data_IF_064199342056
#
_entry.id   IF_064199342056
#
_cell.length_a   1.000
_cell.length_b   1.000
_cell.length_c   1.000
_cell.angle_alpha   90.00
_cell.angle_beta   90.00
_cell.angle_gamma   90.00
#
_symmetry.space_group_name_H-M   'P 1'
#
loop_
_entity.id
_entity.type
_entity.pdbx_description
1 polymer ?
#
# COMPACT_ATOMS: atom_id res chain seq x y z
N UNK A 1 -30.01 -47.92 11.58
CA UNK A 1 -31.20 -47.65 10.07
C UNK A 1 -29.95 -47.68 9.08
N UNK A 2 -30.09 -48.86 8.06
CA UNK A 2 -28.71 -48.87 6.55
C UNK A 2 -28.60 -47.55 5.95
N UNK A 3 -27.49 -47.25 5.39
CA UNK A 3 -26.80 -47.99 4.25
C UNK A 3 -26.92 -46.69 3.41
N UNK A 4 -26.06 -46.36 2.77
CA UNK A 4 -26.12 -45.84 1.41
C UNK A 4 -24.90 -45.49 0.37
N UNK A 5 -23.37 -46.10 0.61
CA UNK A 5 -22.44 -46.26 -0.64
C UNK A 5 -23.10 -46.08 -1.92
N UNK A 6 -23.06 -45.07 -2.73
CA UNK A 6 -23.43 -45.93 -4.13
C UNK A 6 -21.54 -45.09 -4.33
N UNK A 7 -20.68 -46.64 -5.08
CA UNK A 7 -19.87 -46.95 -5.82
C UNK A 7 -20.32 -46.98 -7.60
N UNK A 8 -19.88 -45.52 -8.29
CA UNK A 8 -20.04 -45.67 -9.21
C UNK A 8 -18.36 -45.99 -10.24
N UNK A 9 -18.68 -46.81 -10.65
CA UNK A 9 -17.46 -47.90 -11.68
C UNK A 9 -18.32 -47.10 -13.02
N UNK A 10 -17.24 -46.53 -13.65
CA UNK A 10 -17.18 -45.88 -15.06
C UNK A 10 -16.22 -47.57 -15.78
N UNK A 11 -17.45 -48.03 -16.29
CA UNK A 11 -16.11 -48.72 -17.70
C UNK A 11 -15.94 -47.92 -18.82
N UNK A 12 -14.59 -48.24 -19.06
CA UNK A 12 -14.38 -47.65 -20.45
C UNK A 12 -14.32 -48.47 -21.27
N UNK A 13 -15.01 -48.62 -22.12
CA UNK A 13 -14.77 -49.84 -23.56
C UNK A 13 -14.44 -48.77 -24.58
N UNK A 14 -13.01 -49.67 -24.78
CA UNK A 14 -11.95 -49.14 -26.01
C UNK A 14 -12.19 -50.24 -27.48
N UNK A 15 -12.64 -49.63 -28.12
CA UNK A 15 -13.14 -50.05 -29.79
C UNK A 15 -11.51 -50.69 -30.10
N UNK A 16 -11.58 -52.03 -30.04
CA UNK A 16 -10.25 -52.45 -31.11
C UNK A 16 -10.87 -52.82 -32.23
N UNK A 17 -10.08 -51.77 -33.70
CA UNK A 17 -10.52 -51.46 -34.90
C UNK A 17 -9.06 -52.26 -35.53
N UNK A 18 -9.47 -53.78 -35.83
CA UNK A 18 -8.61 -54.45 -36.29
C UNK A 18 -7.91 -53.88 -37.61
N UNK A 19 -7.10 -53.37 -38.51
CA UNK A 19 -6.50 -52.98 -39.67
C UNK A 19 -6.83 -54.65 -40.65
N UNK A 20 -7.61 -54.01 -41.54
CA UNK A 20 -8.07 -54.24 -42.74
C UNK A 20 -6.86 -54.38 -43.78
N UNK A 21 -5.76 -55.73 -44.04
CA UNK A 21 -4.81 -55.69 -45.02
C UNK A 21 -5.33 -55.43 -46.00
N UNK A 22 -5.44 -54.38 -47.02
CA UNK A 22 -5.76 -54.44 -48.36
C UNK A 22 -4.43 -55.20 -49.10
N UNK A 23 -4.73 -55.75 -50.31
CA UNK A 23 -3.78 -56.38 -51.44
C UNK A 23 -2.48 -55.93 -52.17
N UNK A 24 -1.30 -56.22 -51.49
CA UNK A 24 -0.25 -55.92 -51.87
C UNK A 24 -0.34 -56.19 -53.44
N UNK A 25 -0.49 -54.25 -54.11
CA UNK A 25 -0.23 -53.88 -55.42
C UNK A 25 1.36 -54.76 -55.68
N UNK A 26 1.84 -54.95 -56.63
CA UNK A 26 2.93 -55.34 -56.77
C UNK A 26 3.30 -53.74 -57.80
N UNK A 27 4.33 -53.36 -57.38
CA UNK A 27 4.76 -51.58 -57.77
C UNK A 27 5.78 -52.31 -58.41
N UNK A 28 6.16 -51.96 -59.48
CA UNK A 28 6.89 -51.98 -60.86
C UNK A 28 8.24 -51.50 -60.08
N UNK A 29 9.54 -52.66 -60.62
CA UNK A 29 10.33 -51.87 -60.27
C UNK A 29 10.94 -50.06 -60.48
N UNK A 30 10.54 -49.49 -61.81
CA UNK A 30 10.32 -48.33 -62.17
C UNK A 30 9.65 -47.37 -60.97
N UNK A 31 8.79 -47.49 -60.89
CA UNK A 31 7.88 -46.80 -60.14
C UNK A 31 8.46 -46.68 -58.64
N UNK A 32 9.51 -47.87 -58.28
CA UNK A 32 10.03 -47.72 -56.96
C UNK A 32 11.57 -46.77 -57.26
N UNK A 33 12.34 -46.87 -58.43
CA UNK A 33 13.10 -45.92 -58.58
C UNK A 33 12.83 -44.22 -58.85
N UNK A 34 11.58 -44.20 -59.55
CA UNK A 34 11.32 -42.71 -59.54
C UNK A 34 10.47 -42.12 -58.41
N UNK A 35 10.02 -43.04 -57.56
CA UNK A 35 9.88 -42.51 -55.76
C UNK A 35 10.89 -42.36 -54.98
N UNK A 36 11.55 -43.11 -55.16
CA UNK A 36 13.23 -42.64 -54.44
C UNK A 36 13.88 -41.67 -55.02
N UNK A 37 13.76 -41.42 -56.58
CA UNK A 37 14.45 -40.02 -56.66
C UNK A 37 13.74 -38.76 -56.47
N UNK A 38 12.27 -38.57 -56.16
CA UNK A 38 11.76 -37.83 -55.64
C UNK A 38 11.89 -37.70 -54.20
N UNK A 39 12.06 -38.70 -53.44
CA UNK A 39 12.59 -38.54 -51.92
C UNK A 39 13.80 -37.87 -51.94
N UNK A 40 15.29 -38.09 -52.82
CA UNK A 40 15.98 -37.57 -52.31
C UNK A 40 16.18 -36.20 -53.02
N UNK A 41 15.33 -35.79 -53.98
CA UNK A 41 15.48 -34.55 -54.11
C UNK A 41 14.62 -33.44 -53.04
N UNK A 42 13.24 -34.15 -52.86
CA UNK A 42 12.82 -32.85 -51.25
C UNK A 42 13.92 -32.97 -50.29
N UNK A 43 14.42 -34.10 -49.92
CA UNK A 43 15.72 -33.89 -48.55
C UNK A 43 16.50 -33.22 -49.42
N UNK A 44 17.14 -33.22 -51.02
CA UNK A 44 17.81 -31.99 -51.01
C UNK A 44 17.54 -30.63 -50.89
N UNK A 45 16.53 -30.27 -50.86
CA UNK A 45 15.52 -29.18 -50.76
C UNK A 45 15.53 -28.67 -49.53
N UNK A 46 14.70 -29.75 -48.92
CA UNK A 46 14.57 -29.07 -47.07
C UNK A 46 15.99 -28.82 -46.86
N UNK A 47 17.15 -29.56 -47.09
CA UNK A 47 18.85 -29.29 -46.28
C UNK A 47 19.10 -27.68 -46.83
N UNK A 48 18.79 -27.19 -48.05
CA UNK A 48 19.36 -26.14 -48.37
C UNK A 48 19.11 -24.78 -47.82
N UNK A 49 17.28 -25.35 -47.30
CA UNK A 49 16.35 -23.71 -46.82
C UNK A 49 16.53 -24.10 -44.96
N UNK A 50 16.69 -25.28 -44.26
CA UNK A 50 17.23 -25.40 -42.85
C UNK A 50 18.75 -24.23 -42.94
N UNK A 51 19.61 -24.40 -44.08
CA UNK A 51 20.75 -23.53 -43.80
C UNK A 51 20.67 -22.06 -43.54
N UNK A 52 19.94 -21.83 -44.37
CA UNK A 52 19.51 -19.84 -44.66
C UNK A 52 18.67 -19.79 -43.61
N UNK A 53 17.71 -20.34 -42.78
CA UNK A 53 17.44 -20.18 -41.64
C UNK A 53 18.22 -20.01 -40.66
N UNK A 54 19.07 -21.17 -40.73
CA UNK A 54 20.23 -20.76 -39.05
C UNK A 54 20.78 -19.75 -39.38
N UNK A 55 21.06 -19.37 -40.67
CA UNK A 55 22.04 -18.43 -40.75
C UNK A 55 21.08 -16.74 -40.31
N UNK A 56 19.87 -16.92 -40.50
CA UNK A 56 19.18 -15.45 -40.17
C UNK A 56 18.89 -15.57 -38.92
N UNK A 57 18.97 -16.76 -38.06
CA UNK A 57 18.28 -16.55 -36.47
C UNK A 57 19.20 -15.97 -35.78
N UNK A 58 21.22 -16.11 -36.18
CA UNK A 58 21.97 -15.92 -35.52
C UNK A 58 22.07 -14.58 -35.83
N UNK A 59 21.74 -13.89 -36.85
CA UNK A 59 22.37 -12.17 -36.73
C UNK A 59 21.35 -11.34 -36.03
N UNK A 60 19.75 -12.34 -35.72
CA UNK A 60 19.08 -11.53 -34.74
C UNK A 60 18.79 -11.81 -33.34
N UNK A 61 19.63 -12.60 -32.87
CA UNK A 61 20.46 -12.34 -31.52
C UNK A 61 20.82 -11.61 -30.77
N UNK A 62 22.26 -11.71 -31.74
CA UNK A 62 23.54 -10.39 -31.77
C UNK A 62 22.52 -9.18 -31.57
N UNK A 63 22.12 -8.42 -32.32
CA UNK A 63 20.65 -6.99 -32.24
C UNK A 63 20.18 -6.84 -30.88
N UNK A 64 19.76 -8.35 -30.86
CA UNK A 64 18.55 -7.88 -29.39
C UNK A 64 19.46 -8.32 -27.67
N UNK A 65 20.83 -8.95 -28.16
CA UNK A 65 21.90 -9.13 -26.88
C UNK A 65 22.41 -7.21 -26.45
N UNK A 66 22.59 -6.38 -27.91
CA UNK A 66 23.14 -5.25 -27.89
C UNK A 66 22.33 -4.13 -27.28
N UNK A 67 20.92 -4.79 -27.56
CA UNK A 67 20.03 -3.35 -26.93
C UNK A 67 19.52 -3.85 -25.61
N UNK A 68 19.73 -5.31 -25.08
CA UNK A 68 19.52 -5.30 -23.56
C UNK A 68 20.61 -4.85 -22.92
N UNK A 69 21.76 -5.04 -23.37
CA UNK A 69 23.14 -4.42 -22.87
C UNK A 69 23.18 -3.02 -22.73
N UNK A 70 22.31 -1.92 -23.27
CA UNK A 70 22.22 -0.91 -23.99
C UNK A 70 21.09 -0.28 -22.52
N UNK A 71 20.11 -1.41 -22.43
CA UNK A 71 19.11 -1.38 -21.41
C UNK A 71 19.00 -1.23 -19.75
N UNK A 72 20.45 -2.26 -19.73
CA UNK A 72 20.72 -2.45 -18.69
C UNK A 72 21.94 -1.27 -18.17
N UNK A 73 23.05 -0.93 -18.92
CA UNK A 73 23.59 0.08 -18.43
C UNK A 73 22.57 1.52 -18.20
N UNK A 74 21.57 1.75 -18.86
CA UNK A 74 20.73 3.08 -18.39
C UNK A 74 19.76 2.72 -17.24
N UNK A 75 19.37 1.42 -16.86
CA UNK A 75 18.92 1.13 -15.82
C UNK A 75 19.99 1.25 -14.48
N UNK A 76 21.34 0.88 -14.60
CA UNK A 76 22.46 1.36 -13.58
C UNK A 76 22.34 1.97 -13.25
N UNK A 77 22.13 3.15 -14.27
CA UNK A 77 22.90 4.64 -14.24
C UNK A 77 21.50 5.52 -13.30
N UNK A 78 20.31 4.93 -13.67
CA UNK A 78 19.48 5.44 -13.01
C UNK A 78 19.60 4.99 -11.55
N UNK A 79 19.30 3.82 -11.52
CA UNK A 79 19.44 3.36 -9.78
C UNK A 79 20.73 4.48 -9.27
N UNK A 80 21.91 4.24 -9.56
CA UNK A 80 22.77 5.25 -9.15
C UNK A 80 22.40 6.57 -9.11
N UNK A 81 21.28 7.21 -9.76
CA UNK A 81 20.99 8.47 -9.33
C UNK A 81 20.20 8.61 -8.38
N UNK A 82 19.01 7.48 -8.16
CA UNK A 82 18.20 7.74 -7.05
C UNK A 82 18.84 6.75 -5.75
N UNK A 83 19.97 6.32 -5.72
CA UNK A 83 20.60 6.14 -4.51
C UNK A 83 21.27 7.65 -4.04
N UNK A 84 22.15 8.48 -4.93
CA UNK A 84 22.85 9.72 -4.69
C UNK A 84 21.46 10.74 -4.04
N UNK A 85 19.90 10.44 -5.10
CA UNK A 85 19.56 11.65 -4.22
C UNK A 85 18.67 11.08 -2.96
N UNK A 86 18.59 9.64 -2.57
CA UNK A 86 18.43 9.16 -1.48
C UNK A 86 19.15 9.73 -0.45
N UNK A 87 20.91 9.88 -0.61
CA UNK A 87 21.84 9.92 0.09
C UNK A 87 21.60 11.64 0.20
N UNK A 88 21.48 12.34 -0.81
CA UNK A 88 21.30 14.00 -0.09
C UNK A 88 20.19 14.10 0.50
N UNK A 89 18.80 13.44 0.41
CA UNK A 89 17.64 13.93 0.88
C UNK A 89 17.62 13.40 2.72
N UNK A 90 18.31 12.19 3.14
CA UNK A 90 18.93 11.90 4.02
C UNK A 90 19.85 13.54 4.67
N UNK A 91 20.53 13.59 4.11
CA UNK A 91 21.71 14.48 4.69
C UNK A 91 20.72 15.69 4.68
N UNK A 92 20.08 16.19 4.19
CA UNK A 92 19.08 17.17 3.92
C UNK A 92 18.17 17.26 5.16
N UNK A 93 17.51 15.96 5.79
CA UNK A 93 16.79 15.48 7.08
C UNK A 93 17.82 16.24 8.03
N UNK A 94 19.09 15.33 8.15
CA UNK A 94 20.04 15.63 9.59
C UNK A 94 20.35 16.91 9.62
N UNK A 95 20.20 17.86 8.75
CA UNK A 95 20.36 18.99 8.50
C UNK A 95 19.31 19.60 9.29
N UNK A 96 18.08 19.39 8.98
CA UNK A 96 17.06 19.74 9.35
C UNK A 96 16.82 20.10 10.63
N UNK A 97 16.99 18.74 11.38
CA UNK A 97 17.30 17.77 12.76
C UNK A 97 18.08 19.22 13.32
N UNK A 98 19.04 19.10 12.89
CA UNK A 98 20.68 19.55 13.62
C UNK A 98 19.35 21.36 13.57
N UNK A 99 19.41 21.54 12.90
CA UNK A 99 18.95 23.12 13.19
C UNK A 99 17.35 23.67 13.84
N UNK A 100 16.89 22.46 13.95
CA UNK A 100 15.70 22.65 14.76
C UNK A 100 15.81 22.26 16.59
N UNK A 101 16.82 21.57 16.36
CA UNK A 101 17.82 21.21 18.05
C UNK A 101 18.10 22.18 18.81
N UNK A 102 19.06 23.45 17.94
CA UNK A 102 19.59 24.55 18.00
C UNK A 102 18.51 25.96 17.97
N UNK A 103 17.42 25.88 17.26
CA UNK A 103 15.87 26.43 17.36
C UNK A 103 15.42 26.07 19.20
N UNK A 104 15.63 25.35 19.39
CA UNK A 104 14.74 24.56 20.61
C UNK A 104 15.38 24.70 21.94
N UNK A 105 16.96 24.81 22.24
CA UNK A 105 18.05 25.70 22.77
C UNK A 105 18.24 26.99 22.64
N UNK A 106 17.72 27.41 21.82
CA UNK A 106 17.60 29.26 21.91
C UNK A 106 16.35 29.77 22.48
N UNK A 107 15.14 28.77 22.28
CA UNK A 107 13.95 29.06 22.85
C UNK A 107 13.75 28.55 24.25
N UNK A 108 14.64 27.56 24.68
CA UNK A 108 14.86 27.47 26.65
C UNK A 108 15.77 28.53 27.25
N UNK A 109 17.00 28.78 26.41
CA UNK A 109 17.70 30.23 27.18
C UNK A 109 16.88 31.55 27.10
N UNK A 110 16.14 31.88 25.80
CA UNK A 110 15.30 32.77 26.13
C UNK A 110 14.66 32.71 27.12
N UNK A 111 13.82 31.49 27.29
CA UNK A 111 12.92 31.06 28.36
C UNK A 111 13.40 31.45 30.09
N UNK A 112 14.67 30.79 29.95
CA UNK A 112 15.62 30.94 31.27
C UNK A 112 15.55 32.06 31.68
N UNK A 113 15.96 33.09 30.70
CA UNK A 113 16.10 34.49 30.86
C UNK A 113 14.82 35.18 31.28
N UNK A 114 13.65 34.77 30.74
CA UNK A 114 12.47 36.08 31.11
C UNK A 114 12.10 35.38 32.35
N UNK A 115 12.42 33.95 32.92
CA UNK A 115 12.22 33.21 34.29
C UNK A 115 13.24 34.44 35.41
N UNK A 116 13.82 34.77 35.29
CA UNK A 116 15.03 35.70 35.95
C UNK A 116 14.22 36.88 36.21
N UNK A 117 13.66 37.17 35.00
CA UNK A 117 12.94 38.78 35.72
C UNK A 117 11.65 38.42 36.41
N UNK A 118 10.84 37.54 36.63
CA UNK A 118 9.89 37.44 37.26
C UNK A 118 10.06 36.58 38.37
N UNK A 119 11.75 36.76 39.04
CA UNK A 119 11.75 35.77 40.13
C UNK A 119 11.69 36.84 41.09
N UNK A 120 10.65 36.64 42.09
CA UNK A 120 10.46 37.96 43.00
C UNK A 120 11.47 37.98 44.27
N UNK A 121 12.07 39.12 44.28
CA UNK A 121 13.18 39.71 44.98
C UNK A 121 12.86 39.10 46.74
N UNK A 122 13.61 37.97 46.79
CA UNK A 122 13.94 37.76 48.10
C UNK A 122 13.50 38.37 49.30
N UNK A 123 12.23 38.43 49.80
CA UNK A 123 11.79 39.11 51.14
C UNK A 123 12.98 38.67 51.89
N UNK A 124 13.59 39.61 52.85
CA UNK A 124 14.71 39.19 53.90
C UNK A 124 14.05 38.65 55.22
N UNK A 125 14.11 37.48 55.32
CA UNK A 125 13.97 36.48 56.74
C UNK A 125 14.05 37.09 58.01
N UNK A 126 12.58 37.52 58.43
CA UNK A 126 12.31 38.43 59.63
C UNK A 126 12.54 37.11 60.77
N UNK A 127 13.96 36.48 61.39
CA UNK A 127 13.68 36.00 62.32
C UNK A 127 12.89 36.52 63.95
N UNK A 128 11.66 35.74 64.38
CA UNK A 128 11.14 36.16 65.48
C UNK A 128 10.76 34.81 66.07
N UNK A 129 11.78 34.80 67.42
CA UNK A 129 11.63 33.66 68.42
C UNK A 129 10.07 33.71 69.15
N UNK A 130 9.48 32.68 69.66
CA UNK A 130 8.81 32.09 70.77
C UNK A 130 7.93 32.72 71.74
N UNK A 131 7.13 32.26 72.46
CA UNK A 131 6.79 30.95 72.89
C UNK A 131 5.05 31.10 73.17
N UNK A 132 4.74 29.71 73.46
CA UNK A 132 3.05 29.12 73.33
C UNK A 132 2.45 29.98 74.57
N UNK A 133 1.14 29.56 73.90
CA UNK A 133 0.12 29.07 75.21
C UNK A 133 -1.18 28.88 74.61
N UNK A 134 -2.40 28.36 74.63
CA UNK A 134 -4.04 27.67 74.17
C UNK A 134 -4.74 29.09 75.12
N UNK A 135 -6.11 28.88 74.80
CA UNK A 135 -7.07 27.80 74.23
C UNK A 135 -8.25 28.24 73.38
N UNK A 136 -9.11 27.37 72.71
CA UNK A 136 -10.41 27.41 72.09
C UNK A 136 -10.73 28.67 71.41
N UNK A 137 -11.39 28.82 70.12
CA UNK A 137 -12.78 28.64 69.63
C UNK A 137 -12.92 27.92 68.30
N UNK A 138 -13.91 27.40 67.85
CA UNK A 138 -14.27 27.34 66.31
C UNK A 138 -14.72 28.34 65.40
N UNK A 139 -14.12 28.46 64.66
CA UNK A 139 -14.96 29.28 63.39
C UNK A 139 -14.27 29.18 62.48
N UNK A 140 -15.09 27.98 61.66
CA UNK A 140 -15.47 27.90 60.55
C UNK A 140 -15.11 29.33 59.43
N UNK A 141 -13.90 29.06 58.16
CA UNK A 141 -14.50 30.09 57.22
C UNK A 141 -14.52 29.21 55.78
N UNK A 142 -15.77 29.97 55.20
CA UNK A 142 -16.30 29.45 54.39
C UNK A 142 -15.24 29.59 53.03
N UNK A 143 -14.64 28.28 52.81
CA UNK A 143 -13.82 28.16 51.59
C UNK A 143 -14.34 28.80 49.98
N UNK A 144 -14.41 29.67 49.68
CA UNK A 144 -14.79 30.30 48.63
C UNK A 144 -13.31 29.57 47.61
N UNK A 145 -14.11 28.62 46.69
CA UNK A 145 -13.50 27.59 45.66
C UNK A 145 -13.45 28.65 44.53
N UNK A 146 -12.70 29.69 44.45
CA UNK A 146 -12.23 30.84 43.28
C UNK A 146 -11.73 29.31 42.12
N UNK A 147 -12.57 28.87 41.38
CA UNK A 147 -13.03 28.66 39.99
C UNK A 147 -12.10 29.50 38.94
N UNK A 148 -10.53 29.12 38.92
CA UNK A 148 -10.38 29.87 38.20
C UNK A 148 -10.35 28.96 36.58
N UNK A 149 -11.30 30.36 35.56
CA UNK A 149 -11.79 29.69 34.52
C UNK A 149 -10.06 30.05 33.78
N UNK A 150 -9.80 28.92 33.71
CA UNK A 150 -8.45 28.56 32.79
C UNK A 150 -9.59 28.43 31.60
N UNK A 151 -8.81 29.26 30.53
CA UNK A 151 -8.98 29.56 29.13
C UNK A 151 -8.94 28.79 28.17
N UNK A 152 -9.61 27.57 27.96
CA UNK A 152 -9.20 26.53 27.29
C UNK A 152 -8.01 26.78 26.09
N UNK A 153 -6.73 26.70 26.26
CA UNK A 153 -6.09 26.57 25.11
C UNK A 153 -6.02 26.01 23.92
N UNK A 154 -6.82 27.30 22.40
CA UNK A 154 -7.15 26.63 21.22
C UNK A 154 -6.31 25.29 21.26
N UNK A 155 -6.60 24.06 21.55
CA UNK A 155 -5.65 22.82 20.30
C UNK A 155 -5.73 23.24 18.75
N UNK A 156 -4.68 23.22 18.11
CA UNK A 156 -4.69 23.45 16.87
C UNK A 156 -5.21 21.98 16.14
N UNK A 157 -5.83 21.63 15.56
CA UNK A 157 -6.59 20.41 14.77
C UNK A 157 -5.38 19.96 14.47
N UNK A 158 -5.01 18.60 14.37
CA UNK A 158 -3.63 18.50 13.34
C UNK A 158 -4.17 18.21 12.12
N UNK A 159 -3.26 18.46 11.21
CA UNK A 159 -3.81 18.51 9.81
C UNK A 159 -3.83 17.23 9.19
N UNK A 160 -4.94 16.97 8.40
CA UNK A 160 -5.67 15.28 7.95
C UNK A 160 -4.49 14.93 7.03
N UNK A 161 -3.58 13.80 6.97
CA UNK A 161 -2.75 13.51 5.57
C UNK A 161 -3.38 11.98 5.12
N UNK A 162 -3.83 11.82 4.02
CA UNK A 162 -4.69 10.53 3.67
C UNK A 162 -3.34 9.69 3.36
N UNK A 163 -4.08 8.55 4.32
CA UNK A 163 -2.88 7.43 4.05
C UNK A 163 -1.62 7.73 5.03
N UNK A 164 -1.79 8.82 5.84
CA UNK A 164 -0.63 9.24 6.93
C UNK A 164 -0.84 8.74 8.32
N UNK A 165 0.04 8.25 8.94
CA UNK A 165 0.40 7.67 10.28
C UNK A 165 -0.20 8.97 11.03
N UNK A 166 -1.20 9.13 11.81
CA UNK A 166 -0.94 10.23 13.01
C UNK A 166 0.02 10.15 13.75
N UNK A 167 0.95 10.54 13.67
CA UNK A 167 2.36 10.60 14.55
C UNK A 167 1.63 11.68 15.42
N UNK A 168 1.40 11.60 16.66
CA UNK A 168 1.47 12.49 18.25
C UNK A 168 3.13 12.38 18.16
N UNK A 169 3.85 13.62 18.20
CA UNK A 169 5.12 13.71 17.62
C UNK A 169 6.07 12.85 18.15
N UNK A 170 6.85 11.88 17.05
CA UNK A 170 7.71 11.10 17.13
C UNK A 170 8.40 10.32 15.66
N UNK A 171 9.17 10.81 14.75
CA UNK A 171 9.70 10.38 13.50
C UNK A 171 9.64 9.65 12.46
N UNK A 172 9.47 10.14 11.39
CA UNK A 172 8.64 9.32 10.00
C UNK A 172 9.95 8.35 9.74
N UNK A 173 9.31 7.33 8.59
CA UNK A 173 9.90 6.38 8.35
C UNK A 173 9.88 6.48 6.47
N UNK A 174 10.76 5.88 5.83
CA UNK A 174 10.86 5.98 4.55
C UNK A 174 10.48 4.92 3.40
N UNK A 175 9.75 5.47 2.26
CA UNK A 175 8.91 4.14 1.78
C UNK A 175 9.42 3.21 0.94
N UNK A 176 8.92 2.24 0.50
CA UNK A 176 9.93 0.61 -0.03
C UNK A 176 8.91 0.63 -1.69
N UNK A 177 9.72 -0.28 -1.88
CA UNK A 177 9.49 -0.44 -3.31
C UNK A 177 8.11 -1.57 -3.61
N UNK A 178 7.57 -0.94 -5.24
CA UNK A 178 6.36 -1.73 -5.41
C UNK A 178 6.25 -2.97 -6.10
N UNK A 179 5.28 -3.85 -5.27
CA UNK A 179 5.75 -5.56 -5.70
C UNK A 179 5.07 -5.89 -7.42
N UNK A 180 5.40 -6.64 -7.94
CA UNK A 180 5.65 -7.46 -8.87
C UNK A 180 4.43 -7.59 -9.41
N UNK A 181 4.22 -7.03 -10.91
CA UNK A 181 2.93 -7.11 -11.41
C UNK A 181 2.42 -8.49 -12.17
N UNK A 182 0.98 -9.13 -11.46
CA UNK A 182 0.75 -10.53 -11.75
C UNK A 182 0.36 -10.26 -13.52
N UNK A 183 0.45 -11.36 -13.71
CA UNK A 183 0.80 -11.68 -15.44
C UNK A 183 -1.21 -10.80 -16.14
N UNK A 184 -0.84 -10.28 -17.26
CA UNK A 184 -1.63 -9.86 -17.81
C UNK A 184 -3.44 -11.16 -17.86
N UNK A 185 -4.39 -10.48 -17.73
CA UNK A 185 -5.42 -11.31 -18.20
C UNK A 185 -6.05 -11.77 -19.50
N UNK A 186 -6.41 -13.24 -19.36
CA UNK A 186 -6.56 -14.06 -20.51
C UNK A 186 -8.25 -13.40 -20.70
N UNK A 187 -8.68 -12.93 -21.72
CA UNK A 187 -10.43 -12.32 -21.94
C UNK A 187 -11.59 -13.66 -22.11
N UNK A 188 -10.94 -14.85 -21.44
CA UNK A 188 -12.29 -15.45 -20.97
C UNK A 188 -12.84 -15.15 -19.52
N UNK A 189 -13.86 -14.57 -19.68
CA UNK A 189 -14.70 -14.29 -18.02
C UNK A 189 -15.16 -15.76 -17.59
N UNK A 190 -13.69 -16.26 -16.69
CA UNK A 190 -13.95 -17.40 -16.14
C UNK A 190 -15.31 -17.22 -15.16
N UNK A 191 -16.27 -18.04 -14.43
CA UNK A 191 -17.32 -18.11 -14.19
C UNK A 191 -17.05 -18.47 -12.60
N UNK A 192 -15.87 -18.20 -12.02
CA UNK A 192 -15.91 -18.67 -11.18
C UNK A 192 -15.33 -17.74 -9.60
N UNK A 193 -15.23 -18.15 -8.40
CA UNK A 193 -15.31 -16.87 -7.19
C UNK A 193 -13.83 -16.54 -7.68
N UNK A 194 -14.03 -15.19 -7.04
CA UNK A 194 -12.66 -13.81 -7.39
C UNK A 194 -12.35 -13.79 -5.78
N UNK A 195 -11.32 -13.97 -5.26
CA UNK A 195 -10.37 -13.69 -3.93
C UNK A 195 -9.96 -12.46 -3.83
N UNK A 196 -9.87 -11.65 -3.15
CA UNK A 196 -9.02 -10.39 -2.63
C UNK A 196 -8.29 -10.82 -1.06
N UNK A 197 -7.48 -10.29 -0.48
CA UNK A 197 -6.13 -10.60 0.02
C UNK A 197 -5.53 -9.25 0.30
N UNK A 198 -6.17 -8.98 1.44
CA UNK A 198 -5.88 -6.90 2.31
C UNK A 198 -4.54 -7.20 2.87
N UNK A 199 -5.15 -8.82 3.52
CA UNK A 199 -3.68 -8.71 4.45
C UNK A 199 -3.25 -10.70 4.79
N UNK A 200 -2.21 -10.85 4.02
CA UNK A 200 -1.61 -12.26 4.29
C UNK A 200 -0.15 -12.34 5.33
N UNK A 201 -0.16 -13.73 5.33
CA UNK A 201 1.57 -14.01 5.77
C UNK A 201 2.27 -13.08 5.70
N UNK A 202 3.45 -12.72 6.04
CA UNK A 202 4.50 -11.98 5.66
C UNK A 202 4.15 -11.05 4.49
N UNK A 203 3.13 -10.15 5.18
CA UNK A 203 2.46 -8.80 4.49
C UNK A 203 1.92 -9.27 2.46
N UNK A 204 1.49 -10.66 2.85
CA UNK A 204 1.45 -10.95 1.08
C UNK A 204 -0.05 -10.26 0.89
N UNK A 205 -0.25 -9.58 -0.11
CA UNK A 205 -1.91 -8.73 -1.00
C UNK A 205 -1.69 -9.23 -1.99
N UNK A 206 -2.81 -9.46 -2.13
CA UNK A 206 -3.16 -9.50 -4.30
C UNK A 206 -4.79 -9.93 -4.37
N UNK A 207 -5.18 -10.15 -5.53
CA UNK A 207 -6.11 -10.69 -6.56
C UNK A 207 -6.34 -11.85 -6.86
N UNK A 208 -6.55 -12.78 -6.54
CA UNK A 208 -6.77 -14.47 -7.15
C UNK A 208 -8.37 -14.64 -7.70
N UNK A 209 -8.23 -15.55 -8.93
CA UNK A 209 -9.20 -16.19 -9.27
C UNK A 209 -9.46 -18.03 -8.60
N UNK A 210 -8.14 -18.52 -7.86
CA UNK A 210 -8.78 -19.38 -7.25
C UNK A 210 -8.23 -19.10 -5.36
N UNK A 211 -8.86 -20.21 -4.78
CA UNK A 211 -8.42 -20.58 -3.52
C UNK A 211 -7.21 -21.54 -2.87
N UNK A 212 -7.34 -22.36 -3.83
CA UNK A 212 -6.04 -23.17 -4.14
C UNK A 212 -5.53 -23.38 -5.40
N UNK A 213 -4.01 -22.94 -5.35
CA UNK A 213 -3.17 -22.74 -6.58
C UNK A 213 -3.17 -24.96 -6.98
N UNK A 214 -2.85 -24.49 -8.10
CA UNK A 214 -1.60 -25.67 -8.83
C UNK A 214 -0.25 -25.30 -7.73
N UNK A 215 0.31 -26.34 -8.22
CA UNK A 215 1.44 -26.75 -6.96
C UNK A 215 2.92 -25.36 -7.56
N UNK A 216 2.86 -25.28 -8.07
CA UNK A 216 3.43 -23.82 -8.37
C UNK A 216 3.39 -22.21 -8.29
N UNK A 217 1.84 -22.33 -7.87
CA UNK A 217 1.25 -20.80 -7.93
C UNK A 217 1.03 -20.05 -6.81
N UNK A 218 1.39 -18.86 -5.97
CA UNK A 218 1.08 -18.77 -4.95
C UNK A 218 -0.53 -18.48 -4.29
N UNK A 219 -0.93 -19.37 -4.12
CA UNK A 219 -3.11 -19.55 -3.58
C UNK A 219 -3.17 -18.59 -2.52
N UNK A 220 -4.66 -18.38 -2.32
CA UNK A 220 -4.96 -17.41 -0.95
C UNK A 220 -5.05 -18.55 0.08
N UNK A 221 -4.90 -19.74 -0.08
CA UNK A 221 -4.65 -20.48 1.42
C UNK A 221 -3.18 -20.43 1.26
N UNK A 222 -2.54 -20.35 0.88
CA UNK A 222 -0.84 -20.58 0.86
C UNK A 222 -0.43 -19.09 1.76
N UNK A 223 -1.57 -18.24 1.50
CA UNK A 223 -0.80 -16.60 1.75
C UNK A 223 -1.65 -16.88 3.09
N UNK A 224 -3.03 -17.23 3.13
CA UNK A 224 -3.87 -17.14 4.88
C UNK A 224 -3.86 -18.65 5.43
N UNK A 225 -3.20 -19.60 5.12
CA UNK A 225 -3.50 -20.44 5.68
C UNK A 225 -2.68 -20.80 7.10
N UNK A 226 -2.94 -20.89 8.35
CA UNK A 226 -2.34 -20.29 9.93
C UNK A 226 -2.05 -19.32 9.85
N UNK A 227 -2.18 -18.29 9.39
CA UNK A 227 -2.11 -16.70 9.71
C UNK A 227 -3.58 -16.28 10.65
N UNK A 228 -3.24 -15.92 11.74
CA UNK A 228 -4.38 -15.44 12.45
C UNK A 228 -4.68 -14.30 12.17
N UNK A 229 -4.01 -13.38 11.35
CA UNK A 229 -4.51 -11.89 11.26
C UNK A 229 -4.85 -11.85 9.41
N UNK A 230 -5.49 -12.95 9.03
CA UNK A 230 -5.97 -12.82 7.43
C UNK A 230 -6.72 -12.22 6.98
N UNK A 231 -6.52 -11.40 6.29
CA UNK A 231 -7.56 -10.38 5.70
C UNK A 231 -8.45 -10.92 4.27
N UNK A 232 -8.88 -11.76 4.19
CA UNK A 232 -9.73 -12.11 2.50
C UNK A 232 -11.12 -11.61 2.48
N UNK A 233 -11.69 -11.81 1.37
CA UNK A 233 -12.89 -11.73 0.95
C UNK A 233 -13.16 -12.29 -0.39
N UNK A 234 -14.09 -13.43 -0.28
CA UNK A 234 -14.42 -13.68 -1.97
C UNK A 234 -15.81 -12.78 -2.04
N UNK A 235 -15.68 -13.05 -3.45
CA UNK A 235 -16.44 -12.43 -4.73
C UNK A 235 -17.62 -12.94 -5.66
N UNK A 236 -18.62 -12.76 -6.00
CA UNK A 236 -19.02 -13.58 -7.13
C UNK A 236 -18.76 -13.28 -8.58
N UNK A 237 -18.34 -11.69 -8.75
CA UNK A 237 -17.78 -10.86 -10.18
C UNK A 237 -16.36 -10.66 -9.86
N UNK A 238 -15.89 -10.84 -11.63
CA UNK A 238 -14.75 -9.90 -11.29
C UNK A 238 -14.49 -8.43 -11.18
N UNK A 239 -15.85 -7.73 -11.78
CA UNK A 239 -15.31 -6.86 -11.57
C UNK A 239 -15.38 -6.12 -9.96
N UNK A 240 -16.45 -6.50 -9.69
CA UNK A 240 -16.56 -6.17 -8.03
C UNK A 240 -16.04 -6.41 -7.22
N UNK A 241 -14.72 -7.38 -7.69
CA UNK A 241 -13.68 -7.67 -6.82
C UNK A 241 -12.16 -6.94 -7.07
N UNK A 242 -12.39 -6.74 -8.25
CA UNK A 242 -11.52 -5.70 -8.84
C UNK A 242 -11.61 -4.85 -8.48
N UNK A 243 -12.68 -3.95 -8.75
CA UNK A 243 -13.33 -2.12 -8.44
C UNK A 243 -13.09 -2.33 -6.79
N UNK A 244 -13.09 -3.31 -6.07
CA UNK A 244 -12.72 -3.19 -4.35
C UNK A 244 -11.42 -3.08 -4.76
N UNK A 245 -10.79 -4.07 -4.56
CA UNK A 245 -9.40 -4.29 -4.46
C UNK A 245 -8.60 -2.89 -5.12
N UNK A 246 -9.10 -2.17 -6.69
CA UNK A 246 -8.47 -0.98 -7.06
C UNK A 246 -8.68 0.10 -5.77
N UNK A 247 -10.21 0.67 -5.78
CA UNK A 247 -10.29 1.29 -4.73
C UNK A 247 -9.45 1.81 -3.21
N UNK A 248 -8.99 -0.03 -2.81
CA UNK A 248 -8.78 -0.36 -1.47
C UNK A 248 -6.63 0.38 -1.48
N UNK A 249 -6.40 -0.19 -2.63
CA UNK A 249 -5.17 -0.06 -3.29
C UNK A 249 -4.73 1.75 -3.17
N UNK A 250 -5.74 2.22 -4.11
CA UNK A 250 -5.47 3.98 -4.80
C UNK A 250 -5.55 4.70 -3.71
N UNK A 251 -6.34 3.91 -2.45
CA UNK A 251 -6.62 4.95 -0.86
C UNK A 251 -5.28 4.57 0.34
N UNK A 252 -4.28 3.81 -0.35
CA UNK A 252 -3.21 3.87 0.65
C UNK A 252 -3.63 2.88 1.77
N UNK A 253 -4.79 2.33 1.91
CA UNK A 253 -5.23 1.21 2.66
C UNK A 253 -4.71 -0.02 3.46
N UNK A 254 -3.77 -0.65 1.83
CA UNK A 254 -3.02 -1.83 2.13
C UNK A 254 -2.24 -1.38 2.52
N UNK A 255 -1.76 -0.68 2.56
CA UNK A 255 0.06 -0.01 3.23
C UNK A 255 -0.33 0.04 4.59
N UNK A 256 -1.41 0.49 5.02
CA UNK A 256 -1.95 0.40 6.62
C UNK A 256 -1.42 -0.91 6.85
N UNK A 257 -2.02 -1.74 6.19
CA UNK A 257 -2.23 -3.29 6.81
C UNK A 257 -1.32 -3.67 6.40
N UNK A 258 -0.18 -3.69 5.89
CA UNK A 258 0.95 -4.69 5.22
C UNK A 258 1.63 -5.30 6.59
N UNK A 259 2.08 -4.10 7.70
CA UNK A 259 2.81 -4.64 8.52
C UNK A 259 1.73 -5.55 9.80
N UNK A 260 2.49 -6.62 10.32
CA UNK A 260 1.89 -7.49 11.52
C UNK A 260 0.99 -6.71 12.57
N UNK A 261 -0.06 -6.54 13.04
CA UNK A 261 -0.94 -6.22 13.40
C UNK A 261 -0.09 -5.67 15.39
N UNK A 262 0.16 -4.37 15.28
CA UNK A 262 0.81 -4.16 16.61
C UNK A 262 -0.15 -3.72 17.80
N UNK A 263 0.00 -4.22 19.25
CA UNK A 263 -0.68 -4.18 20.45
C UNK A 263 -1.13 -2.41 20.91
N UNK A 264 -1.93 -2.16 20.66
CA UNK A 264 -2.75 -0.90 21.56
C UNK A 264 -2.93 -0.32 19.46
N UNK A 265 -3.16 -0.87 18.34
CA UNK A 265 -3.16 -0.18 16.70
C UNK A 265 -4.60 0.57 17.13
N UNK A 266 -4.89 1.59 16.95
CA UNK A 266 -6.11 2.11 16.69
C UNK A 266 -6.03 3.16 15.30
N UNK A 267 -7.34 2.49 14.51
CA UNK A 267 -7.72 3.27 13.18
C UNK A 267 -8.33 4.45 13.05
N UNK A 268 -8.52 5.16 12.57
CA UNK A 268 -10.04 6.64 12.43
C UNK A 268 -9.84 6.56 11.09
N UNK A 269 -10.92 6.07 10.65
CA UNK A 269 -11.52 6.18 9.47
C UNK A 269 -12.54 7.39 9.40
N UNK A 270 -12.21 8.24 7.85
CA UNK A 270 -12.61 9.96 8.41
C UNK A 270 -13.54 9.61 7.10
N UNK A 271 -12.90 9.08 5.80
CA UNK A 271 -14.06 9.02 4.74
C UNK A 271 -14.32 7.27 4.57
N UNK A 272 -15.24 6.56 4.71
CA UNK A 272 -15.50 5.20 4.77
C UNK A 272 -17.11 5.13 4.79
N UNK A 273 -17.36 3.83 4.27
CA UNK A 273 -18.56 3.31 4.67
C UNK A 273 -19.27 3.37 5.92
N UNK A 274 -18.61 3.61 7.02
CA UNK A 274 -18.95 3.90 8.32
C UNK A 274 -17.81 4.60 9.31
N UNK A 275 -17.67 5.99 8.88
CA UNK A 275 -16.66 6.77 9.79
C UNK A 275 -16.50 6.61 11.10
N UNK A 276 -15.31 6.34 11.62
CA UNK A 276 -15.09 5.96 13.33
C UNK A 276 -14.01 5.88 13.53
N UNK A 277 -13.96 5.07 14.73
CA UNK A 277 -12.27 4.81 15.71
C UNK A 277 -12.27 3.34 15.76
N UNK A 278 -11.77 2.68 15.19
CA UNK A 278 -11.80 0.79 15.24
C UNK A 278 -10.08 0.64 15.95
N UNK A 279 -10.51 -0.70 16.59
CA UNK A 279 -9.00 -1.34 17.12
C UNK A 279 -8.70 -2.55 16.48
N UNK A 280 -9.92 -3.19 15.57
CA UNK A 280 -9.55 -4.21 14.88
C UNK A 280 -9.39 -4.03 13.56
N UNK A 281 -8.44 -4.74 12.76
CA UNK A 281 -8.31 -4.49 11.11
C UNK A 281 -9.67 -5.34 11.05
N UNK A 282 -10.12 -6.12 11.12
CA UNK A 282 -11.18 -6.83 10.31
C UNK A 282 -12.56 -6.12 10.38
N UNK A 283 -12.58 -5.49 11.67
CA UNK A 283 -13.77 -4.49 11.77
C UNK A 283 -13.59 -3.00 11.06
N UNK A 284 -12.22 -2.49 11.00
CA UNK A 284 -12.26 -1.51 10.13
C UNK A 284 -12.63 -2.03 8.65
N UNK A 285 -11.97 -2.63 8.13
CA UNK A 285 -12.31 -3.54 6.45
C UNK A 285 -13.67 -4.00 6.50
N UNK A 286 -14.35 -4.66 7.71
CA UNK A 286 -16.16 -5.30 7.19
C UNK A 286 -16.81 -3.66 7.30
N UNK A 287 -16.86 -2.84 8.80
CA UNK A 287 -17.89 -1.49 9.13
C UNK A 287 -17.22 -0.42 8.48
N UNK A 288 -15.88 -0.49 8.67
CA UNK A 288 -15.63 1.41 8.43
C UNK A 288 -15.47 1.45 7.43
N UNK A 289 -15.30 0.62 6.24
CA UNK A 289 -14.81 0.62 4.98
C UNK A 289 -15.38 0.05 4.09
N UNK A 290 -16.09 -0.96 4.42
CA UNK A 290 -16.98 -1.99 3.77
C UNK A 290 -16.46 -2.83 2.43
N UNK A 291 -15.35 -3.47 2.72
CA UNK A 291 -14.22 -3.70 1.92
C UNK A 291 -13.72 -3.00 0.88
N UNK A 292 -13.83 -1.59 0.82
CA UNK A 292 -13.49 -0.17 0.08
C UNK A 292 -12.41 0.48 0.28
N UNK A 293 -12.26 1.35 -0.81
CA UNK A 293 -11.09 2.29 -0.37
C UNK A 293 -11.64 2.80 0.75
N UNK A 294 -10.82 3.75 1.36
CA UNK A 294 -11.32 5.50 2.32
C UNK A 294 -10.18 6.06 2.34
N UNK A 295 -10.63 6.83 3.15
CA UNK A 295 -9.46 7.70 4.21
C UNK A 295 -9.32 7.36 5.51
N UNK A 296 -8.00 6.75 5.69
CA UNK A 296 -7.89 6.33 7.25
C UNK A 296 -6.53 6.70 7.44
N UNK A 297 -6.41 7.07 8.98
CA UNK A 297 -5.13 6.98 9.65
C UNK A 297 -5.08 5.64 10.68
N UNK A 298 -3.75 5.64 10.80
CA UNK A 298 -3.54 4.84 11.95
C UNK A 298 -2.76 5.62 12.82
N UNK A 299 -2.66 4.88 13.97
CA UNK A 299 -2.06 5.03 15.15
C UNK A 299 -1.88 3.79 16.58
N UNK A 300 -1.13 4.38 17.73
CA UNK A 300 -1.04 3.48 18.96
C UNK A 300 -1.29 4.05 19.97
N UNK A 301 -2.22 3.70 20.62
CA UNK A 301 -2.46 4.44 22.18
C UNK A 301 -4.02 3.77 22.31
N UNK A 302 -4.59 5.00 23.66
CA UNK A 302 -5.52 4.28 23.86
C UNK A 302 -6.83 5.01 22.56
N UNK A 303 -8.27 3.52 22.55
CA UNK A 303 -9.39 4.50 21.88
C UNK A 303 -9.90 5.72 21.49
N UNK A 304 -10.12 6.13 23.33
CA UNK A 304 -10.83 7.03 24.04
C UNK A 304 -10.15 8.53 23.50
N UNK A 305 -8.84 8.12 23.09
CA UNK A 305 -7.98 9.82 22.68
C UNK A 305 -8.38 9.83 21.30
N UNK A 306 -8.54 8.81 20.37
CA UNK A 306 -8.59 9.30 18.58
C UNK A 306 -10.55 9.17 18.59
N UNK A 307 -11.42 8.58 19.76
CA UNK A 307 -12.43 9.59 19.73
C UNK A 307 -12.54 11.04 19.84
N UNK A 308 -11.80 11.22 21.11
CA UNK A 308 -12.20 12.90 21.58
C UNK A 308 -11.17 13.73 19.75
N UNK A 309 -10.39 12.98 18.90
CA UNK A 309 -10.02 13.60 18.01
C UNK A 309 -11.59 13.31 16.87
N UNK A 310 -11.68 12.38 16.83
CA UNK A 310 -12.96 11.87 15.62
C UNK A 310 -14.01 12.80 15.89
N UNK A 311 -14.61 12.78 17.52
CA UNK A 311 -15.72 14.18 17.21
C UNK A 311 -15.34 15.29 16.81
N UNK A 312 -14.14 15.65 17.19
CA UNK A 312 -13.66 17.43 16.52
C UNK A 312 -14.26 16.95 15.10
N UNK A 313 -13.49 16.04 14.33
CA UNK A 313 -13.06 16.66 13.18
C UNK A 313 -15.04 15.82 12.25
N UNK A 314 -15.63 15.40 13.69
CA UNK A 314 -16.81 14.96 12.59
C UNK A 314 -17.73 16.30 12.98
N UNK A 315 -17.60 16.74 13.99
CA UNK A 315 -18.08 18.19 14.59
C UNK A 315 -17.80 19.46 13.35
N UNK A 316 -16.78 19.57 12.78
CA UNK A 316 -16.04 20.06 11.68
C UNK A 316 -16.59 20.19 9.91
N UNK A 317 -17.38 18.55 10.05
CA UNK A 317 -18.11 17.71 8.49
C UNK A 317 -16.87 17.45 8.10
N UNK A 318 -15.64 17.01 8.55
CA UNK A 318 -14.16 16.41 7.98
C UNK A 318 -14.72 15.12 8.02
N UNK A 319 -15.54 14.15 8.14
CA UNK A 319 -15.77 12.81 7.90
C UNK A 319 -17.05 12.92 7.50
N UNK A 320 -16.59 12.23 6.19
CA UNK A 320 -17.92 11.27 5.02
C UNK A 320 -18.27 9.93 4.75
N UNK A 321 -19.19 10.16 4.95
CA UNK A 321 -20.31 8.47 4.84
C UNK A 321 -20.03 8.25 3.35
N UNK A 322 -19.45 7.39 3.25
CA UNK A 322 -19.53 6.57 1.48
C UNK A 322 -20.27 5.80 1.35
N UNK A 323 -20.99 5.13 0.02
CA UNK A 323 -22.09 4.40 -0.29
C UNK A 323 -21.37 2.83 -0.28
N UNK A 324 -22.20 2.10 0.71
CA UNK A 324 -21.49 0.65 0.20
C UNK A 324 -21.29 -0.04 -0.96
N UNK A 325 -22.17 0.80 -1.90
CA UNK A 325 -22.53 -0.37 -2.98
C UNK A 325 -22.64 0.50 -3.97
N UNK A 326 -21.51 1.74 -4.13
CA UNK A 326 -21.84 2.73 -4.76
C UNK A 326 -21.07 2.31 -5.92
N UNK A 327 -21.10 3.74 -7.58
CA UNK A 327 -19.84 3.23 -8.43
C UNK A 327 -18.38 3.58 -7.74
N UNK A 328 -17.30 3.30 -8.52
CA UNK A 328 -15.69 3.42 -8.18
C UNK A 328 -15.99 4.99 -7.73
N UNK A 329 -15.19 4.95 -6.33
CA UNK A 329 -14.60 6.14 -5.86
C UNK A 329 -13.16 6.56 -6.09
N UNK A 330 -13.09 7.46 -6.43
CA UNK A 330 -12.22 8.72 -6.93
C UNK A 330 -10.73 9.33 -5.78
N UNK A 331 -9.97 8.16 -5.30
CA UNK A 331 -9.53 9.07 -3.98
C UNK A 331 -8.32 9.91 -4.57
N UNK A 332 -8.50 10.87 -4.35
CA UNK A 332 -6.93 11.89 -4.86
C UNK A 332 -5.70 11.59 -4.02
N UNK A 333 -4.78 10.92 -5.33
CA UNK A 333 -3.40 10.61 -4.80
C UNK A 333 -2.70 11.79 -4.49
N UNK A 334 -2.48 12.17 -2.74
CA UNK A 334 -1.69 13.32 -2.21
C UNK A 334 -0.64 14.21 -3.04
N UNK A 335 0.25 13.24 -3.65
CA UNK A 335 1.47 13.44 -4.61
C UNK A 335 1.02 13.61 -5.96
N UNK A 336 -0.43 13.61 -6.18
CA UNK A 336 0.03 15.11 -7.60
C UNK A 336 -0.61 16.32 -7.30
N UNK A 337 0.64 16.65 -6.40
CA UNK A 337 0.91 18.77 -6.72
C UNK A 337 0.04 18.88 -8.38
N UNK A 338 -0.85 19.95 -7.59
CA UNK A 338 -1.06 20.33 -9.35
C UNK A 338 -0.14 21.57 -9.43
N UNK A 339 1.05 21.13 -10.05
CA UNK A 339 1.75 22.00 -10.35
C UNK A 339 0.75 23.30 -11.57
N UNK A 340 0.59 24.41 -10.48
CA UNK A 340 -0.01 25.14 -10.59
C UNK A 340 1.45 26.05 -11.44
N UNK A 341 1.33 25.83 -13.21
CA UNK A 341 2.58 26.58 -13.70
C UNK A 341 2.03 28.02 -13.72
N UNK A 342 2.82 28.84 -12.59
CA UNK A 342 3.14 29.89 -12.27
C UNK A 342 3.67 30.32 -13.69
N UNK A 343 2.71 31.00 -14.79
CA UNK A 343 2.91 31.21 -15.76
C UNK A 343 3.81 32.94 -15.54
N UNK A 344 4.92 32.74 -14.85
CA UNK A 344 5.12 34.25 -14.96
C UNK A 344 5.72 34.91 -16.36
N UNK A 345 4.62 35.38 -16.17
CA UNK A 345 4.02 36.19 -17.40
C UNK A 345 5.76 37.08 -17.18
N UNK A 346 6.79 36.91 -18.50
CA UNK A 346 8.22 37.42 -19.06
C UNK A 346 7.40 39.02 -19.63
N UNK A 347 7.18 40.15 -18.46
CA UNK A 347 6.63 41.36 -18.72
C UNK A 347 8.11 42.14 -19.56
N UNK A 348 7.69 42.30 -21.05
CA UNK A 348 8.66 43.20 -21.60
C UNK A 348 9.76 44.23 -20.84
N UNK A 349 10.76 43.73 -20.82
CA UNK A 349 11.58 45.18 -20.53
C UNK A 349 11.76 45.12 -22.19
N UNK A 350 11.69 46.90 -22.28
CA UNK A 350 11.85 47.73 -23.71
C UNK A 350 12.98 48.08 -22.27
N UNK A 351 13.92 48.33 -23.88
CA UNK A 351 15.22 49.35 -23.64
C UNK A 351 14.81 50.96 -24.11
N UNK A 352 15.01 51.49 -22.96
CA UNK A 352 15.31 52.82 -23.86
C UNK A 352 16.65 53.21 -23.51
N UNK A 353 16.97 53.32 -24.80
CA UNK A 353 18.20 54.00 -24.95
C UNK A 353 17.66 55.78 -25.11
N UNK A 354 18.80 56.38 -24.23
CA UNK A 354 19.24 57.84 -24.19
C UNK A 354 20.42 58.38 -24.06
N UNK A 355 20.88 59.12 -25.10
CA UNK A 355 22.04 59.57 -25.22
C UNK A 355 23.64 58.80 -25.54
#
# INVERSE_FOLDING_TARGET
MTKGSHELDVILEVPKSQPTLLPSQQITPEARAARLALIVEAQRKAGCERSQAQLSLTVADDALCHVAAEQAVKAAAALQAMVAARSQAQHDLDNADGNLSHTFEQIIQSFNSLQTLFTPPSTPSCHKKTPASQPATPSRPKTQVQKRFESPASVIAPAIIPGGRLELPTAAVPSCPEPARCSAAPASQAVGPWYVVYHGRDGHQGFFDRFNGADEELSVKDITQFYEHRLYKKFDSFDKAWMFWTEVKDSGVLDLLRDPPTKGEVFVVIKGASPGVYMNRMLLLIEGLAWRGGEVMSGNGKKARFEDVFKQWDAQNLTQRLSRNGPLREFRTAGASQDVGEELAMDDYAEAETV
#
